data_IF_520836734381
#
_entry.id   IF_520836734381
#
_cell.length_a   1.000
_cell.length_b   1.000
_cell.length_c   1.000
_cell.angle_alpha   90.00
_cell.angle_beta   90.00
_cell.angle_gamma   90.00
#
_symmetry.space_group_name_H-M   'P 1'
#
loop_
_entity.id
_entity.type
_entity.pdbx_description
1 polymer ?
#
# COMPACT_ATOMS: atom_id res chain seq x y z
N UNK A 1 2.96 -14.08 -7.67
CA UNK A 1 2.97 -13.73 -9.57
C UNK A 1 1.26 -13.48 -9.77
N UNK A 2 1.16 -12.02 -8.64
CA UNK A 2 0.04 -11.29 -9.46
C UNK A 2 0.55 -9.77 -10.24
N UNK A 3 0.03 -10.19 -11.86
CA UNK A 3 0.20 -9.77 -12.73
C UNK A 3 -0.18 -8.10 -12.60
N UNK A 4 0.77 -7.27 -13.09
CA UNK A 4 1.14 -6.11 -13.19
C UNK A 4 0.24 -4.96 -13.65
N UNK A 5 -1.00 -5.22 -13.19
CA UNK A 5 -2.55 -4.76 -13.99
C UNK A 5 -3.54 -4.43 -12.97
N UNK A 6 -3.83 -5.36 -11.70
CA UNK A 6 -4.57 -5.35 -11.12
C UNK A 6 -4.17 -4.40 -9.43
N UNK A 7 -3.05 -4.25 -9.07
CA UNK A 7 -2.79 -3.89 -7.91
C UNK A 7 -3.87 -2.08 -7.58
N UNK A 8 -4.36 -1.91 -7.52
CA UNK A 8 -4.65 -0.50 -6.51
C UNK A 8 -5.16 0.42 -7.41
N UNK A 9 -4.78 0.32 -8.79
CA UNK A 9 -5.00 1.69 -9.32
C UNK A 9 -7.01 2.31 -9.39
N UNK A 10 -7.15 2.99 -8.73
CA UNK A 10 -8.80 3.27 -8.24
C UNK A 10 -8.89 3.00 -6.55
N UNK A 11 -8.80 1.76 -6.07
CA UNK A 11 -9.84 1.28 -4.82
C UNK A 11 -8.99 2.56 -3.70
N UNK A 12 -7.57 3.07 -3.53
CA UNK A 12 -7.12 3.84 -2.73
C UNK A 12 -7.14 5.36 -3.20
N UNK A 13 -7.84 5.62 -4.35
CA UNK A 13 -7.83 7.03 -4.77
C UNK A 13 -9.54 7.63 -4.21
N UNK A 14 -9.95 8.14 -3.92
CA UNK A 14 -11.23 8.90 -3.58
C UNK A 14 -11.12 10.38 -4.26
N UNK A 15 -12.28 10.50 -4.82
CA UNK A 15 -12.58 12.24 -4.79
C UNK A 15 -13.54 12.39 -3.98
N UNK A 16 -13.81 13.61 -3.77
CA UNK A 16 -14.63 14.80 -3.14
C UNK A 16 -14.53 14.76 -2.00
N UNK A 17 -13.21 13.67 -1.27
CA UNK A 17 -12.82 13.78 0.30
C UNK A 17 -12.72 14.95 0.87
N UNK A 18 -12.88 15.44 1.97
CA UNK A 18 -12.95 16.73 2.60
C UNK A 18 -10.99 17.24 2.71
N UNK A 19 -10.71 17.86 3.57
CA UNK A 19 -9.23 18.15 3.95
C UNK A 19 -9.00 17.43 5.09
N UNK A 20 -7.73 16.33 5.04
CA UNK A 20 -7.52 15.80 5.77
C UNK A 20 -7.52 16.17 7.50
N UNK A 21 -8.24 15.67 8.32
CA UNK A 21 -9.07 16.25 9.70
C UNK A 21 -7.11 17.15 9.97
N UNK A 22 -7.58 17.99 10.95
CA UNK A 22 -6.39 18.74 11.90
C UNK A 22 -5.68 17.81 12.83
N UNK A 23 -6.46 17.02 13.69
CA UNK A 23 -6.23 16.48 14.80
C UNK A 23 -5.51 14.84 14.07
N UNK A 24 -4.98 14.64 12.98
CA UNK A 24 -4.00 14.15 12.45
C UNK A 24 -2.97 14.38 12.39
N UNK A 25 -2.07 13.43 13.28
CA UNK A 25 -0.11 13.82 13.26
C UNK A 25 0.44 12.99 12.44
N UNK A 26 -0.40 12.35 11.55
CA UNK A 26 0.31 10.97 10.79
C UNK A 26 1.33 11.46 9.96
N UNK A 27 2.27 10.71 9.32
CA UNK A 27 3.01 11.22 8.33
C UNK A 27 3.00 10.60 7.31
N UNK A 28 3.70 10.55 6.02
CA UNK A 28 3.91 10.10 4.88
C UNK A 28 5.21 10.27 4.67
N UNK A 29 5.73 8.88 5.36
CA UNK A 29 7.40 8.66 5.20
C UNK A 29 7.87 8.23 4.04
N UNK A 30 8.76 8.97 3.05
CA UNK A 30 9.35 8.76 1.84
C UNK A 30 10.36 7.64 2.36
N UNK A 31 10.34 6.96 0.85
CA UNK A 31 11.70 5.86 0.89
C UNK A 31 11.63 5.45 -0.62
N UNK A 32 12.26 4.50 -0.78
CA UNK A 32 12.44 3.92 -2.15
C UNK A 32 11.20 3.74 -2.84
N UNK A 33 11.11 4.02 -3.99
CA UNK A 33 9.98 4.24 -4.79
C UNK A 33 8.46 4.71 -4.12
N UNK A 34 8.20 5.39 -3.63
CA UNK A 34 7.60 6.05 -2.74
C UNK A 34 8.22 7.58 -2.00
N UNK A 35 6.95 8.57 -2.40
CA UNK A 35 7.75 10.07 -1.78
C UNK A 35 6.38 10.68 -1.03
N UNK A 36 5.65 11.62 -0.54
CA UNK A 36 5.00 12.56 -0.33
C UNK A 36 3.76 12.55 -0.90
N UNK A 37 3.97 12.60 -1.91
CA UNK A 37 2.59 12.77 -3.53
C UNK A 37 2.11 11.61 -3.52
N UNK A 38 3.02 10.38 -3.04
CA UNK A 38 2.32 9.18 -3.07
C UNK A 38 0.80 8.86 -2.02
N UNK A 39 1.07 9.86 -1.01
CA UNK A 39 -0.02 10.54 -0.08
C UNK A 39 -1.51 10.84 -0.84
N UNK A 40 -2.48 10.27 -0.51
CA UNK A 40 -3.75 11.76 -0.84
C UNK A 40 -5.27 11.44 0.49
N UNK A 41 -6.00 12.21 0.22
CA UNK A 41 -6.94 12.06 0.99
C UNK A 41 -7.74 10.92 1.19
N UNK A 42 -7.16 9.82 0.82
CA UNK A 42 -7.70 8.52 1.16
C UNK A 42 -6.61 7.44 2.05
N UNK A 43 -5.39 8.13 1.75
CA UNK A 43 -4.07 7.28 2.15
C UNK A 43 -3.44 8.59 2.94
N UNK A 44 -3.82 8.99 4.17
CA UNK A 44 -3.85 10.12 4.74
C UNK A 44 -2.48 10.41 5.64
N UNK A 45 -1.75 9.23 5.57
CA UNK A 45 -0.57 8.71 6.46
C UNK A 45 -0.13 7.00 6.23
N UNK A 46 0.71 7.03 6.29
CA UNK A 46 1.93 5.85 5.92
C UNK A 46 3.21 5.85 6.48
N UNK A 47 3.89 4.91 6.85
CA UNK A 47 5.08 4.54 8.01
C UNK A 47 5.42 3.53 7.86
N UNK A 48 6.75 2.70 7.49
CA UNK A 48 7.29 1.47 7.84
C UNK A 48 8.39 1.21 8.86
N UNK A 49 8.75 0.08 9.26
CA UNK A 49 9.16 -0.06 10.42
C UNK A 49 10.34 -0.88 9.65
N UNK A 50 11.96 -0.80 9.78
CA UNK A 50 12.90 -1.67 9.39
C UNK A 50 14.04 -2.12 10.07
N UNK A 51 13.52 -1.47 11.70
CA UNK A 51 14.59 -1.64 12.49
C UNK A 51 14.87 -3.61 12.98
N UNK A 52 13.81 -4.11 13.07
CA UNK A 52 13.72 -5.54 13.15
C UNK A 52 14.49 -6.33 12.43
N UNK A 53 14.26 -6.05 10.72
CA UNK A 53 14.92 -6.90 9.37
C UNK A 53 16.01 -6.38 9.49
N UNK A 54 16.99 -5.25 9.71
CA UNK A 54 18.22 -4.69 10.18
C UNK A 54 19.10 -5.24 10.96
N UNK A 55 18.57 -5.31 12.25
CA UNK A 55 18.56 -6.26 13.52
C UNK A 55 18.87 -8.11 13.20
N UNK A 56 18.61 -8.61 12.34
CA UNK A 56 18.01 -10.05 11.90
C UNK A 56 19.63 -9.73 10.85
N UNK A 57 19.87 -8.97 9.94
CA UNK A 57 20.61 -8.86 9.43
C UNK A 57 22.15 -8.57 9.60
N UNK A 58 22.18 -7.67 10.67
CA UNK A 58 23.26 -7.30 11.39
C UNK A 58 23.66 -8.45 11.82
N UNK A 59 22.68 -9.13 12.67
CA UNK A 59 23.45 -10.25 13.03
C UNK A 59 23.88 -11.75 12.72
N UNK A 60 23.73 -11.13 11.20
CA UNK A 60 24.35 -12.93 10.58
C UNK A 60 23.57 -13.46 10.08
N UNK A 61 22.01 -13.67 10.90
CA UNK A 61 21.03 -14.68 10.46
C UNK A 61 20.52 -14.31 9.08
N UNK A 62 20.89 -13.57 8.44
CA UNK A 62 20.14 -13.30 7.25
C UNK A 62 21.51 -12.51 6.23
N UNK A 63 21.69 -13.34 5.19
CA UNK A 63 22.98 -13.64 4.03
C UNK A 63 22.79 -11.94 3.22
N UNK A 64 21.20 -11.46 3.18
CA UNK A 64 20.74 -10.48 2.51
C UNK A 64 19.38 -9.64 3.21
N UNK A 65 19.20 -8.54 3.25
CA UNK A 65 18.23 -7.64 3.55
C UNK A 65 16.97 -8.39 1.94
N UNK A 66 15.77 -8.10 2.67
CA UNK A 66 14.82 -8.36 1.82
C UNK A 66 14.38 -7.11 0.50
N UNK A 67 14.87 -6.26 0.87
CA UNK A 67 15.29 -5.19 -0.44
C UNK A 67 16.62 -5.79 -1.47
N UNK A 68 17.51 -6.13 -0.68
CA UNK A 68 18.89 -6.78 -1.68
C UNK A 68 18.83 -7.86 -2.77
N UNK A 69 17.45 -8.74 -1.82
CA UNK A 69 16.78 -9.79 -2.61
C UNK A 69 15.63 -9.01 -3.73
N UNK A 70 15.47 -7.86 -3.99
CA UNK A 70 14.20 -7.23 -4.68
C UNK A 70 12.80 -7.36 -4.22
N UNK A 71 12.48 -8.63 -3.17
CA UNK A 71 11.83 -9.30 -2.98
C UNK A 71 10.56 -8.10 -1.81
N UNK A 72 10.81 -6.54 -1.44
CA UNK A 72 10.69 -5.98 -0.85
C UNK A 72 11.08 -4.49 -0.86
N UNK A 73 10.53 -3.33 -0.73
CA UNK A 73 10.92 -1.90 -0.89
C UNK A 73 11.25 -1.54 0.78
N UNK A 74 12.55 -0.73 0.74
CA UNK A 74 12.65 -0.05 1.66
C UNK A 74 12.08 1.46 2.14
N UNK A 75 10.39 0.77 2.07
CA UNK A 75 9.11 1.86 1.92
C UNK A 75 7.88 1.32 2.30
N UNK A 76 7.08 2.27 1.93
CA UNK A 76 5.81 2.25 2.32
C UNK A 76 4.88 1.39 0.85
N UNK A 77 5.50 0.86 0.00
CA UNK A 77 5.32 0.19 -1.46
C UNK A 77 5.44 -1.01 -1.31
N UNK A 78 4.06 -1.70 -1.18
CA UNK A 78 3.25 -2.84 -0.66
C UNK A 78 3.95 -3.75 -2.36
N UNK A 79 5.41 -4.66 -2.33
CA UNK A 79 5.72 -5.62 -2.53
C UNK A 79 4.73 -6.90 -2.99
N UNK A 80 4.28 -7.37 -2.17
CA UNK A 80 3.23 -8.76 -2.21
C UNK A 80 1.89 -8.63 -2.52
N UNK A 81 1.73 -7.11 -2.28
CA UNK A 81 -0.14 -6.81 -2.69
C UNK A 81 -1.04 -7.08 -1.38
N UNK A 82 -0.50 -8.00 -0.33
CA UNK A 82 -1.09 -8.17 0.36
C UNK A 82 -1.97 -7.08 1.67
N UNK A 83 -0.83 -6.09 2.13
CA UNK A 83 -1.39 -4.90 2.06
C UNK A 83 -2.19 -4.17 1.55
N UNK A 84 -2.33 -4.34 0.21
CA UNK A 84 -3.08 -3.18 -1.04
C UNK A 84 -4.38 -4.19 -0.75
N UNK A 85 -4.66 -5.28 -1.32
CA UNK A 85 -5.71 -6.30 -0.85
C UNK A 85 -6.73 -5.96 -0.03
N UNK A 86 -5.80 -5.81 1.65
CA UNK A 86 -6.54 -5.29 3.02
C UNK A 86 -7.29 -4.56 3.09
N UNK A 87 -6.06 -3.40 2.67
CA UNK A 87 -6.61 -2.17 2.76
C UNK A 87 -7.90 -1.58 2.08
N UNK A 88 -7.76 -2.37 0.85
CA UNK A 88 -8.70 -1.99 0.29
C UNK A 88 -10.19 -2.62 -0.16
N UNK A 89 -10.11 -3.71 1.04
CA UNK A 89 -11.20 -4.74 1.58
C UNK A 89 -11.80 -3.65 2.91
N UNK A 90 -10.84 -2.92 3.43
CA UNK A 90 -11.22 -2.17 4.51
C UNK A 90 -11.93 -0.87 4.30
N UNK A 91 -11.29 -0.12 3.63
CA UNK A 91 -11.86 1.38 3.32
C UNK A 91 -11.44 1.48 1.55
N UNK A 92 -11.57 0.57 0.62
CA UNK A 92 -11.05 0.91 -0.68
C UNK A 92 -12.21 1.48 -1.38
N UNK A 93 -11.94 2.88 -2.11
CA UNK A 93 -13.12 3.33 -2.66
C UNK A 93 -13.87 2.57 -3.91
N UNK A 94 -15.28 2.58 -4.16
CA UNK A 94 -15.71 2.78 -5.59
C UNK A 94 -15.25 2.28 -6.64
N UNK A 95 -14.81 1.02 -6.89
CA UNK A 95 -14.24 0.87 -8.84
C UNK A 95 -15.40 -0.12 -9.22
N UNK A 96 -15.82 0.90 -10.46
CA UNK A 96 -16.62 -0.03 -11.35
C UNK A 96 -15.74 -1.19 -12.28
N UNK A 97 -16.86 -2.02 -12.63
CA UNK A 97 -16.21 -3.17 -13.55
C UNK A 97 -14.99 -3.87 -13.23
N UNK A 98 -14.79 -4.03 -11.87
CA UNK A 98 -13.78 -4.56 -11.09
C UNK A 98 -13.56 -6.47 -11.84
N UNK A 99 -12.20 -6.83 -12.09
CA UNK A 99 -12.34 -8.74 -12.34
C UNK A 99 -10.90 -8.79 -12.16
N UNK A 100 -11.18 -10.02 -11.87
CA UNK A 100 -9.55 -10.70 -11.75
C UNK A 100 -9.53 -11.68 -12.98
N UNK A 101 -8.49 -11.28 -14.42
CA UNK A 101 -8.08 -11.81 -15.27
C UNK A 101 -9.65 -12.29 -16.11
N UNK A 102 -10.83 -11.27 -16.34
CA UNK A 102 -12.32 -11.38 -16.43
C UNK A 102 -12.85 -12.33 -15.48
N UNK A 103 -12.98 -12.98 -14.78
CA UNK A 103 -13.58 -13.46 -13.45
C UNK A 103 -14.16 -12.48 -12.20
N UNK A 104 -15.63 -12.46 -12.50
CA UNK A 104 -15.85 -11.58 -10.93
C UNK A 104 -15.99 -10.22 -11.05
N UNK A 105 -16.73 -10.28 -12.27
CA UNK A 105 -16.97 -8.77 -12.48
C UNK A 105 -18.04 -7.37 -11.76
N UNK A 106 -17.53 -6.95 -11.25
CA UNK A 106 -18.86 -6.59 -10.33
C UNK A 106 -17.88 -5.04 -9.54
N UNK A 107 -18.76 -4.19 -8.76
CA UNK A 107 -18.89 -2.93 -8.40
C UNK A 107 -18.26 -3.17 -6.85
N UNK A 108 -16.32 -3.01 -6.81
CA UNK A 108 -15.86 -3.37 -5.79
C UNK A 108 -15.78 -2.57 -4.40
N UNK A 109 -15.77 -2.08 -3.51
CA UNK A 109 -15.67 -1.26 -2.68
C UNK A 109 -15.49 -2.16 -1.32
N UNK A 110 -14.57 -0.80 -0.18
CA UNK A 110 -14.26 -1.51 1.19
C UNK A 110 -15.47 -1.37 2.23
N UNK A 111 -15.61 -1.94 2.77
CA UNK A 111 -16.15 -2.13 4.01
C UNK A 111 -16.70 -0.83 4.78
N UNK A 112 -16.01 0.44 4.47
CA UNK A 112 -16.09 1.81 4.70
C UNK A 112 -15.63 2.78 3.70
N UNK A 113 -16.31 2.61 2.47
CA UNK A 113 -15.76 3.74 1.16
C UNK A 113 -15.55 4.55 1.56
#
# INVERSE_FOLDING_TARGET
>A
MFHRNLAGAGKLQRRGLGPVPPTWKGVCQEGMRFNASNCNKTIIGARFFLNGISAVHESGQAQQSPAERGSEFLSLRDADDHGTHTVSTAAGSFVRNDSWGGLGHCLERGGAP
#
